data_IF_636659758902
#
_entry.id   IF_636659758902
#
_cell.length_a   1.000
_cell.length_b   1.000
_cell.length_c   1.000
_cell.angle_alpha   90.00
_cell.angle_beta   90.00
_cell.angle_gamma   90.00
#
_symmetry.space_group_name_H-M   'P 1'
#
loop_
_entity.id
_entity.type
_entity.pdbx_description
1 polymer ?
#
# COMPACT_ATOMS: atom_id res chain seq x y z
N UNK A 1 5.54 7.92 -45.63
CA UNK A 1 5.20 7.84 -44.87
C UNK A 1 6.39 7.57 -43.82
N UNK A 2 6.41 7.92 -42.50
CA UNK A 2 6.84 7.82 -41.41
C UNK A 2 7.18 6.08 -40.54
N UNK A 3 8.04 5.37 -41.09
CA UNK A 3 8.55 4.33 -40.27
C UNK A 3 8.35 3.85 -39.46
N UNK A 4 7.76 3.36 -38.26
CA UNK A 4 7.41 3.13 -36.89
C UNK A 4 8.68 2.06 -36.34
N UNK A 5 9.40 2.67 -35.08
CA UNK A 5 10.46 2.34 -34.32
C UNK A 5 10.01 0.58 -34.10
N UNK A 6 8.93 0.46 -34.26
CA UNK A 6 8.39 -1.35 -34.56
C UNK A 6 9.35 -1.88 -35.46
N UNK A 7 9.09 -1.34 -37.37
CA UNK A 7 9.24 -1.50 -38.05
C UNK A 7 11.09 -1.72 -38.65
N UNK A 8 11.45 -0.37 -37.82
CA UNK A 8 13.20 -0.41 -37.75
C UNK A 8 13.76 -1.82 -37.07
N UNK A 9 13.49 -2.29 -36.09
CA UNK A 9 13.88 -3.18 -34.78
C UNK A 9 13.48 -4.94 -35.85
N UNK A 10 12.51 -4.85 -36.58
CA UNK A 10 12.03 -5.87 -37.31
C UNK A 10 13.05 -6.19 -38.43
N UNK A 11 13.53 -4.75 -39.32
CA UNK A 11 14.39 -4.92 -40.58
C UNK A 11 15.70 -5.21 -40.20
N UNK A 12 16.36 -4.31 -38.78
CA UNK A 12 17.57 -4.44 -38.23
C UNK A 12 17.73 -6.20 -38.10
N UNK A 13 17.03 -6.87 -37.49
CA UNK A 13 17.36 -8.80 -37.30
C UNK A 13 16.74 -9.18 -38.14
N UNK A 14 16.63 -8.73 -39.23
CA UNK A 14 16.66 -9.56 -40.69
C UNK A 14 18.06 -9.71 -41.51
N UNK A 15 18.73 -8.25 -41.33
CA UNK A 15 20.12 -8.12 -42.05
C UNK A 15 21.04 -9.17 -41.37
N UNK A 16 21.20 -8.79 -39.94
CA UNK A 16 22.53 -9.87 -39.37
C UNK A 16 22.77 -11.49 -39.72
N UNK A 17 21.48 -11.84 -39.96
CA UNK A 17 21.57 -13.15 -40.28
C UNK A 17 22.20 -13.45 -42.23
N UNK A 18 22.10 -12.64 -42.49
CA UNK A 18 23.45 -13.16 -43.71
C UNK A 18 24.67 -12.53 -44.16
N UNK A 19 24.78 -12.30 -42.70
CA UNK A 19 26.28 -11.55 -42.63
C UNK A 19 27.53 -12.91 -41.67
N UNK A 20 26.56 -13.56 -41.00
CA UNK A 20 27.81 -14.35 -40.39
C UNK A 20 28.55 -13.87 -39.09
N UNK A 21 27.79 -12.37 -38.79
CA UNK A 21 28.26 -12.40 -37.73
C UNK A 21 28.19 -12.66 -36.03
N UNK A 22 28.99 -13.26 -35.20
CA UNK A 22 28.35 -14.52 -33.97
C UNK A 22 27.62 -13.54 -33.12
N UNK A 23 26.75 -14.80 -32.61
CA UNK A 23 25.43 -13.52 -32.28
C UNK A 23 26.01 -13.49 -30.90
N UNK A 24 25.21 -11.84 -30.66
CA UNK A 24 25.68 -11.45 -29.54
C UNK A 24 25.12 -12.13 -28.36
N UNK A 25 25.73 -12.39 -27.18
CA UNK A 25 24.99 -12.82 -26.19
C UNK A 25 23.59 -11.92 -25.53
N UNK A 26 22.59 -12.81 -25.41
CA UNK A 26 21.15 -11.65 -24.69
C UNK A 26 21.70 -11.17 -23.69
N UNK A 27 21.65 -9.68 -23.47
CA UNK A 27 21.91 -8.74 -22.38
C UNK A 27 21.18 -9.17 -21.55
N UNK A 28 21.26 -9.02 -20.51
CA UNK A 28 20.44 -9.90 -19.23
C UNK A 28 19.49 -8.58 -19.21
N UNK A 29 18.42 -9.04 -18.81
CA UNK A 29 17.32 -8.23 -18.98
C UNK A 29 17.55 -7.26 -18.00
N UNK A 30 17.47 -5.85 -17.83
CA UNK A 30 17.40 -4.98 -16.81
C UNK A 30 16.30 -5.13 -16.18
N UNK A 31 16.38 -5.61 -14.58
CA UNK A 31 15.34 -5.59 -13.87
C UNK A 31 14.56 -4.35 -14.33
N UNK A 32 12.82 -4.87 -14.54
CA UNK A 32 12.43 -3.53 -14.43
C UNK A 32 12.10 -3.27 -13.07
N UNK A 33 12.54 -1.73 -13.03
CA UNK A 33 11.80 -1.67 -11.40
C UNK A 33 10.59 -1.12 -11.28
N UNK A 34 10.77 -2.35 -9.79
CA UNK A 34 9.37 -2.09 -9.34
C UNK A 34 8.99 -0.28 -8.91
N UNK A 35 7.80 -0.21 -9.76
CA UNK A 35 7.24 1.72 -9.12
C UNK A 35 7.11 2.16 -7.86
N UNK A 36 6.46 0.76 -6.77
CA UNK A 36 6.46 0.55 -5.79
C UNK A 36 7.40 0.94 -4.78
N UNK A 37 6.70 1.61 -3.56
CA UNK A 37 7.39 2.32 -2.77
C UNK A 37 9.03 0.69 -2.14
N UNK A 38 9.87 0.69 -1.95
CA UNK A 38 10.60 -0.70 -1.37
C UNK A 38 10.23 -0.87 -0.21
N UNK A 39 10.19 -2.10 0.17
CA UNK A 39 10.04 -2.74 1.14
C UNK A 39 10.99 -3.32 2.16
N UNK A 40 10.49 -3.22 3.32
CA UNK A 40 12.10 -3.92 4.51
C UNK A 40 12.32 -5.40 3.70
N UNK A 41 13.18 -5.49 3.63
CA UNK A 41 13.67 -6.90 3.51
C UNK A 41 12.96 -8.18 4.06
N UNK A 42 12.25 -7.93 5.45
CA UNK A 42 11.85 -9.01 6.43
C UNK A 42 10.83 -9.51 5.85
N UNK A 43 9.80 -8.72 5.52
CA UNK A 43 8.38 -8.44 4.61
C UNK A 43 8.65 -8.76 3.11
N UNK A 44 9.80 -8.39 2.52
CA UNK A 44 9.70 -8.66 0.70
C UNK A 44 9.31 -9.54 -0.35
N UNK A 45 9.85 -10.81 -0.02
CA UNK A 45 9.12 -12.26 -0.24
C UNK A 45 7.97 -12.32 -0.37
N UNK A 46 7.46 -12.21 0.99
CA UNK A 46 5.88 -12.68 1.05
C UNK A 46 5.12 -11.42 0.55
N UNK A 47 5.19 -10.59 1.01
CA UNK A 47 4.54 -9.83 -0.37
C UNK A 47 4.45 -9.31 -1.52
N UNK A 48 5.10 -9.69 -1.52
CA UNK A 48 5.76 -9.95 -3.58
C UNK A 48 4.82 -11.28 -3.71
N UNK A 49 4.79 -12.49 -3.16
CA UNK A 49 3.91 -13.44 -3.38
C UNK A 49 2.46 -13.26 -3.08
N UNK A 50 1.69 -12.11 -2.38
CA UNK A 50 0.72 -11.87 -2.46
C UNK A 50 0.71 -10.87 -3.53
N UNK A 51 1.28 -10.19 -3.91
CA UNK A 51 1.19 -9.49 -4.74
C UNK A 51 0.69 -9.84 -6.49
N UNK A 52 1.88 -11.22 -6.54
CA UNK A 52 2.59 -11.28 -8.10
C UNK A 52 1.52 -12.54 -8.10
N UNK A 53 1.51 -13.36 -7.03
CA UNK A 53 0.39 -14.35 -7.51
C UNK A 53 -0.84 -14.58 -7.60
N UNK A 54 -1.52 -15.24 -8.67
CA UNK A 54 -3.03 -14.93 -9.15
C UNK A 54 -3.88 -15.80 -8.10
N UNK A 55 -5.27 -14.93 -8.03
CA UNK A 55 -5.89 -15.65 -6.73
C UNK A 55 -6.42 -17.20 -6.96
N UNK A 56 -6.50 -17.70 -7.94
CA UNK A 56 -6.39 -19.19 -8.21
C UNK A 56 -6.13 -19.89 -7.77
N UNK A 57 -4.73 -19.39 -7.05
CA UNK A 57 -3.61 -20.23 -6.67
C UNK A 57 -3.10 -19.80 -5.67
N UNK A 58 -3.33 -18.58 -5.06
CA UNK A 58 -2.68 -17.75 -4.06
C UNK A 58 -3.14 -18.70 -2.52
N UNK A 59 -3.92 -19.06 -2.35
CA UNK A 59 -4.76 -19.96 -1.12
C UNK A 59 -3.46 -21.15 -0.90
N UNK A 60 -3.76 -21.92 -2.09
CA UNK A 60 -2.95 -22.90 -2.30
C UNK A 60 -1.40 -22.74 -1.59
N UNK A 61 -0.59 -21.40 -2.23
CA UNK A 61 0.48 -21.30 -1.95
C UNK A 61 0.93 -20.35 -0.36
N UNK A 62 -0.03 -20.25 -0.55
CA UNK A 62 -0.05 -19.71 1.16
C UNK A 62 -0.09 -20.62 2.32
N UNK A 63 -1.18 -21.62 2.07
CA UNK A 63 -1.21 -22.83 2.84
C UNK A 63 -0.08 -23.53 2.83
N UNK A 64 0.94 -23.94 1.90
CA UNK A 64 1.56 -24.12 1.42
C UNK A 64 3.09 -23.68 2.46
N UNK A 65 2.97 -22.66 2.60
CA UNK A 65 3.93 -21.98 3.49
C UNK A 65 3.48 -21.98 4.59
N UNK A 66 2.34 -22.19 5.47
CA UNK A 66 2.41 -22.16 6.68
C UNK A 66 2.51 -23.59 6.78
N UNK A 67 2.61 -24.62 6.13
CA UNK A 67 2.70 -25.92 6.67
C UNK A 67 4.51 -25.47 6.96
N UNK A 68 4.60 -24.93 6.21
CA UNK A 68 6.41 -25.00 5.96
C UNK A 68 6.67 -23.93 6.99
N UNK A 69 6.04 -23.51 7.86
CA UNK A 69 6.55 -22.79 9.23
C UNK A 69 5.95 -21.15 9.07
N UNK A 70 5.42 -20.45 7.82
CA UNK A 70 5.23 -19.47 7.82
C UNK A 70 4.45 -18.95 9.29
N UNK A 71 5.06 -17.47 9.75
CA UNK A 71 4.36 -17.09 11.13
C UNK A 71 3.57 -16.54 10.68
N UNK A 72 2.36 -16.29 11.68
CA UNK A 72 1.20 -15.92 11.54
C UNK A 72 1.30 -14.06 11.70
N UNK A 73 2.03 -13.85 12.28
CA UNK A 73 2.35 -11.74 12.39
C UNK A 73 3.20 -11.83 10.60
N UNK A 74 4.32 -12.89 10.56
CA UNK A 74 4.65 -12.58 8.93
C UNK A 74 3.17 -12.36 8.19
N UNK A 75 2.60 -13.34 8.03
CA UNK A 75 1.49 -13.36 6.89
C UNK A 75 0.18 -12.11 7.26
N UNK A 76 0.21 -11.75 8.37
CA UNK A 76 -0.63 -10.65 8.57
C UNK A 76 0.25 -9.21 8.43
N UNK A 77 1.41 -8.92 8.63
CA UNK A 77 2.33 -7.96 7.99
C UNK A 77 2.64 -7.53 6.76
N UNK A 78 2.76 -8.71 5.89
CA UNK A 78 2.82 -8.94 4.44
C UNK A 78 1.20 -8.66 3.77
N UNK A 79 0.21 -8.98 4.57
CA UNK A 79 -0.61 -8.43 3.81
C UNK A 79 -0.98 -7.02 3.88
N UNK A 80 -1.23 -6.71 5.35
CA UNK A 80 -0.90 -5.10 5.51
C UNK A 80 -0.49 -4.41 4.46
N UNK A 81 1.10 -4.50 4.42
CA UNK A 81 1.96 -4.07 3.44
C UNK A 81 1.43 -3.99 1.95
N UNK A 82 1.27 -5.29 1.60
CA UNK A 82 0.54 -5.41 0.20
C UNK A 82 -0.73 -4.90 -0.16
N UNK A 83 -1.71 -4.89 0.88
CA UNK A 83 -3.14 -3.86 0.31
C UNK A 83 -2.85 -1.87 0.53
N UNK A 84 -2.04 -1.71 1.18
CA UNK A 84 -1.45 -0.49 1.61
C UNK A 84 -0.98 0.36 0.45
N UNK A 85 0.20 -0.88 -0.60
CA UNK A 85 0.53 -0.43 -1.78
C UNK A 85 -0.19 -0.73 -2.78
N UNK A 86 -0.76 -1.59 -2.89
CA UNK A 86 -2.07 -1.29 -3.92
C UNK A 86 -3.36 -0.92 -4.34
N UNK A 87 -4.27 -1.18 -3.02
CA UNK A 87 -5.43 -0.37 -3.16
C UNK A 87 -5.42 1.20 -2.00
N UNK A 88 -5.99 1.99 -3.07
CA UNK A 88 -5.96 3.34 -2.53
C UNK A 88 -7.35 3.38 -1.91
N UNK A 89 -7.00 4.84 -1.12
CA UNK A 89 -7.99 4.95 0.12
C UNK A 89 -9.15 5.77 -0.86
N UNK A 90 -9.34 6.20 -1.90
CA UNK A 90 -9.92 6.98 -2.72
C UNK A 90 -10.58 6.44 -3.56
N UNK A 91 -11.18 6.96 -4.92
CA UNK A 91 -12.20 8.19 -4.34
C UNK A 91 -12.93 8.37 -2.81
N UNK A 92 -13.34 7.32 -2.16
CA UNK A 92 -13.89 7.40 -0.61
C UNK A 92 -13.14 6.24 -0.13
N UNK A 93 -13.17 6.22 1.26
CA UNK A 93 -12.19 5.62 2.10
C UNK A 93 -13.25 4.06 2.31
N UNK A 94 -13.19 2.88 1.80
CA UNK A 94 -14.31 2.08 1.78
C UNK A 94 -14.28 1.02 0.74
N UNK A 95 -15.04 0.29 0.36
CA UNK A 95 -15.51 -0.61 -0.61
C UNK A 95 -14.23 -1.20 -0.53
N UNK A 96 -13.52 -1.57 -1.91
CA UNK A 96 -12.21 -2.18 -1.95
C UNK A 96 -11.13 -1.62 -0.96
N UNK A 97 -11.39 -0.88 0.02
CA UNK A 97 -10.53 -0.23 0.70
C UNK A 97 -10.72 -1.32 1.91
N UNK A 98 -11.54 -2.02 2.00
CA UNK A 98 -11.77 -3.35 3.12
C UNK A 98 -10.31 -4.06 3.25
N UNK A 99 -9.85 -4.09 2.45
CA UNK A 99 -8.51 -4.99 2.68
C UNK A 99 -7.50 -4.34 3.30
N UNK A 100 -7.58 -3.26 3.59
CA UNK A 100 -6.80 -2.88 4.35
C UNK A 100 -7.31 -2.69 5.80
N UNK A 101 -8.89 -2.41 6.06
CA UNK A 101 -9.65 -1.95 6.86
C UNK A 101 -9.70 -3.21 8.24
N UNK A 102 -10.01 -4.01 7.60
CA UNK A 102 -10.17 -5.21 7.94
C UNK A 102 -8.98 -5.95 9.18
N UNK A 103 -7.66 -5.67 8.35
CA UNK A 103 -6.59 -6.31 8.90
C UNK A 103 -6.34 -7.08 10.62
N UNK A 104 -6.80 -5.93 10.84
CA UNK A 104 -6.93 -6.04 12.27
C UNK A 104 -7.95 -6.41 12.89
N UNK A 105 -9.25 -6.06 12.34
CA UNK A 105 -10.38 -7.13 12.65
C UNK A 105 -10.51 -8.96 12.23
N UNK A 106 -9.76 -9.09 11.44
CA UNK A 106 -9.38 -10.38 10.92
C UNK A 106 -8.06 -11.18 12.06
N UNK A 107 -7.19 -10.07 12.79
CA UNK A 107 -6.62 -10.45 13.75
C UNK A 107 -7.60 -10.97 15.01
N UNK A 108 -8.17 -10.01 15.38
CA UNK A 108 -9.36 -10.63 16.43
C UNK A 108 -9.84 -11.85 16.33
N UNK A 109 -10.71 -12.15 15.02
CA UNK A 109 -11.16 -12.74 14.80
C UNK A 109 -10.10 -14.22 14.97
N UNK A 110 -9.51 -13.92 13.99
CA UNK A 110 -8.43 -15.20 14.29
C UNK A 110 -8.20 -15.73 15.87
N UNK A 111 -7.45 -14.79 16.53
CA UNK A 111 -7.87 -14.73 17.67
C UNK A 111 -8.48 -15.44 18.76
N UNK A 112 -10.18 -15.10 18.30
CA UNK A 112 -10.94 -15.58 19.05
C UNK A 112 -11.51 -16.92 18.63
N UNK A 113 -10.79 -17.03 17.51
CA UNK A 113 -11.36 -18.70 16.54
C UNK A 113 -10.93 -19.70 17.39
N UNK A 114 -11.13 -21.10 17.53
CA UNK A 114 -10.66 -22.28 17.78
C UNK A 114 -9.13 -22.33 17.51
N UNK A 115 -8.18 -23.13 17.54
CA UNK A 115 -6.69 -23.08 17.03
C UNK A 115 -7.21 -23.75 15.76
N UNK A 116 -7.27 -24.76 15.42
CA UNK A 116 -7.66 -25.46 14.16
C UNK A 116 -8.29 -24.20 12.92
N UNK A 117 -8.92 -23.44 13.71
CA UNK A 117 -10.00 -22.40 12.46
C UNK A 117 -8.55 -21.02 12.51
N UNK A 118 -7.92 -20.68 13.49
CA UNK A 118 -7.04 -19.53 13.40
C UNK A 118 -6.41 -18.73 11.91
N UNK A 119 -6.42 -19.64 11.00
CA UNK A 119 -6.21 -19.21 10.25
C UNK A 119 -6.98 -19.03 8.56
N UNK A 120 -8.44 -19.44 8.91
CA UNK A 120 -9.25 -19.00 8.19
C UNK A 120 -9.62 -17.49 7.83
N UNK A 121 -9.73 -16.68 9.29
CA UNK A 121 -9.89 -15.36 8.58
C UNK A 121 -8.91 -14.77 8.14
N UNK A 122 -7.49 -15.17 8.42
CA UNK A 122 -6.25 -14.14 7.55
C UNK A 122 -6.13 -14.84 6.08
N UNK A 123 -6.44 -16.13 5.82
CA UNK A 123 -6.83 -16.40 4.54
C UNK A 123 -7.99 -16.07 3.76
N UNK A 124 -9.07 -15.87 4.34
CA UNK A 124 -10.06 -15.27 3.96
C UNK A 124 -9.69 -13.65 3.55
N UNK A 125 -8.97 -12.78 4.31
CA UNK A 125 -8.29 -11.57 4.06
C UNK A 125 -7.39 -11.49 2.57
N UNK A 126 -6.67 -12.41 2.43
CA UNK A 126 -5.53 -12.82 1.48
C UNK A 126 -6.40 -13.30 0.01
N UNK A 127 -7.65 -13.76 0.24
CA UNK A 127 -8.94 -13.87 -0.64
C UNK A 127 -9.54 -12.33 -1.12
N UNK A 128 -9.72 -11.53 -0.15
CA UNK A 128 -10.26 -10.27 -0.23
C UNK A 128 -9.40 -9.46 -0.84
N UNK A 129 -8.37 -9.42 -0.48
CA UNK A 129 -7.04 -8.35 -1.14
C UNK A 129 -6.82 -8.42 -2.55
N UNK A 130 -7.08 -9.65 -2.94
CA UNK A 130 -6.75 -10.03 -4.35
C UNK A 130 -8.26 -9.38 -5.09
N UNK A 131 -9.09 -9.43 -5.05
CA UNK A 131 -10.12 -9.00 -5.48
C UNK A 131 -10.08 -7.50 -5.59
N UNK A 132 -9.98 -6.64 -4.02
CA UNK A 132 -9.61 -5.64 -4.00
C UNK A 132 -8.45 -5.15 -5.14
N UNK A 133 -7.41 -5.86 -4.97
CA UNK A 133 -6.39 -5.34 -6.13
C UNK A 133 -6.38 -5.74 -7.51
N UNK A 134 -7.56 -6.91 -8.22
CA UNK A 134 -8.42 -6.63 -9.31
C UNK A 134 -9.00 -5.53 -9.77
N UNK A 135 -9.69 -5.02 -8.37
CA UNK A 135 -10.70 -3.38 -8.41
C UNK A 135 -9.85 -2.13 -9.14
N UNK A 136 -8.60 -2.67 -8.27
CA UNK A 136 -7.82 -1.42 -8.70
C UNK A 136 -7.22 -0.98 -9.48
N UNK A 137 -6.93 -2.51 -9.90
CA UNK A 137 -6.40 -2.51 -11.59
C UNK A 137 -7.05 -2.01 -12.75
N UNK A 138 -8.48 -2.57 -12.57
CA UNK A 138 -9.47 -2.04 -13.77
C UNK A 138 -10.01 -0.55 -13.76
N UNK A 139 -9.66 -0.21 -12.29
CA UNK A 139 -10.32 1.52 -12.23
C UNK A 139 -8.74 2.39 -12.64
N UNK A 140 -7.67 2.23 -12.11
CA UNK A 140 -6.88 3.10 -12.44
C UNK A 140 -5.66 2.37 -12.62
N UNK A 141 -5.25 1.23 -12.01
CA UNK A 141 -3.99 0.71 -11.75
C UNK A 141 -3.17 1.18 -10.53
N UNK A 142 -3.67 1.77 -9.42
CA UNK A 142 -3.29 2.91 -8.68
C UNK A 142 -1.98 1.96 -8.07
N UNK A 143 -0.79 2.30 -7.61
CA UNK A 143 0.04 1.99 -6.66
C UNK A 143 1.02 2.51 -6.04
N UNK A 144 1.12 2.87 -4.58
CA UNK A 144 2.08 3.79 -3.40
C UNK A 144 3.31 3.72 -4.58
N UNK A 145 3.68 5.03 -5.25
CA UNK A 145 4.57 5.10 -5.38
C UNK A 145 5.88 5.33 -4.36
N UNK A 146 6.99 5.41 -4.71
CA UNK A 146 8.30 6.20 -4.01
C UNK A 146 7.91 7.39 -3.47
N UNK A 147 7.79 7.97 -2.32
CA UNK A 147 7.82 8.76 -1.69
C UNK A 147 8.85 10.27 -2.32
N UNK A 148 8.29 11.38 -2.90
CA UNK A 148 9.76 12.04 -3.40
C UNK A 148 10.49 12.93 -2.64
N UNK A 149 11.72 12.29 -2.29
CA UNK A 149 12.09 12.82 -1.49
C UNK A 149 13.66 13.67 -1.41
N UNK A 150 12.93 15.00 -2.52
CA UNK A 150 13.18 16.16 -1.97
C UNK A 150 11.97 16.77 -1.14
N UNK A 151 10.86 16.08 -1.29
CA UNK A 151 9.76 16.91 -0.79
C UNK A 151 9.54 16.58 0.63
N UNK A 152 10.34 15.56 1.72
CA UNK A 152 10.15 14.85 2.84
C UNK A 152 10.72 15.74 4.02
N UNK A 153 10.27 16.36 4.83
CA UNK A 153 10.53 17.51 5.81
C UNK A 153 11.75 16.63 6.91
N UNK A 154 12.63 17.46 6.75
CA UNK A 154 13.69 17.05 7.79
C UNK A 154 13.05 16.61 9.48
N UNK A 155 13.23 15.25 10.38
CA UNK A 155 12.25 14.92 11.60
C UNK A 155 11.73 15.99 12.41
N UNK A 156 12.90 17.19 12.52
CA UNK A 156 11.78 18.32 13.42
C UNK A 156 10.87 18.95 13.17
N UNK A 157 10.56 19.12 11.87
CA UNK A 157 9.64 19.46 11.43
C UNK A 157 8.40 19.15 10.22
N UNK A 158 8.79 17.47 10.55
CA UNK A 158 7.91 16.59 9.98
C UNK A 158 6.26 16.30 10.36
N UNK A 159 6.43 16.81 11.91
CA UNK A 159 5.18 17.06 12.81
C UNK A 159 4.54 18.43 12.06
N UNK A 160 4.79 19.38 12.20
CA UNK A 160 4.44 21.08 11.99
C UNK A 160 3.67 20.42 10.34
N UNK A 161 5.01 19.89 9.41
CA UNK A 161 4.40 19.71 7.89
C UNK A 161 3.14 18.79 7.46
N UNK A 162 3.27 18.19 8.64
CA UNK A 162 1.78 16.98 8.39
C UNK A 162 0.34 17.53 8.55
N UNK A 163 -0.03 18.40 9.68
CA UNK A 163 -0.61 18.92 10.57
C UNK A 163 -0.81 20.18 9.06
N UNK A 164 -0.02 21.12 8.90
CA UNK A 164 0.00 22.23 8.01
C UNK A 164 -0.95 21.08 6.38
N UNK A 165 -0.53 20.01 5.87
CA UNK A 165 -0.78 19.99 4.89
C UNK A 165 -2.13 19.43 5.05
N UNK A 166 -2.45 18.20 6.13
CA UNK A 166 -4.03 17.94 6.71
C UNK A 166 -4.89 18.89 6.66
N UNK A 167 -4.52 19.99 7.59
CA UNK A 167 -5.37 21.32 7.55
C UNK A 167 -5.79 21.85 6.10
N UNK A 168 -4.60 22.08 5.73
CA UNK A 168 -4.85 22.13 3.81
C UNK A 168 -5.80 21.32 3.09
N UNK A 169 -5.91 19.82 3.10
CA UNK A 169 -5.77 18.96 2.30
C UNK A 169 -5.05 18.64 1.11
N UNK A 170 -4.42 18.88 1.48
CA UNK A 170 -2.80 18.74 0.38
C UNK A 170 -2.09 17.75 0.69
N UNK A 171 -2.56 17.16 -0.38
CA UNK A 171 -2.35 14.92 -0.46
C UNK A 171 -1.27 15.10 -0.53
N UNK A 172 -0.45 15.54 -1.39
CA UNK A 172 0.99 15.74 -1.78
C UNK A 172 2.07 15.96 -0.50
N UNK A 173 2.25 17.35 0.05
CA UNK A 173 2.57 17.72 0.96
C UNK A 173 1.99 16.43 2.13
N UNK A 174 1.15 16.12 2.16
CA UNK A 174 0.62 14.77 3.55
C UNK A 174 1.46 13.57 3.52
N UNK A 175 1.51 13.06 2.04
CA UNK A 175 2.35 12.12 1.46
C UNK A 175 3.83 12.15 2.59
N UNK A 176 4.30 13.37 1.90
CA UNK A 176 5.60 13.48 2.01
C UNK A 176 5.85 13.87 3.51
N UNK A 177 5.12 14.56 4.51
CA UNK A 177 5.05 14.18 5.30
C UNK A 177 5.07 13.42 6.77
N UNK A 178 3.95 12.54 6.25
CA UNK A 178 4.00 11.05 6.53
C UNK A 178 5.13 10.11 6.52
N UNK A 179 6.08 10.28 5.56
CA UNK A 179 7.62 9.50 5.35
C UNK A 179 8.28 10.22 6.12
N UNK A 180 8.45 11.64 6.08
CA UNK A 180 9.49 12.22 7.39
C UNK A 180 8.65 11.40 8.71
N UNK A 181 7.57 11.78 9.09
CA UNK A 181 6.71 11.22 10.67
C UNK A 181 7.34 9.69 10.83
N UNK A 182 7.31 8.84 9.99
CA UNK A 182 7.69 7.53 10.25
C UNK A 182 9.02 7.23 10.69
N UNK A 183 9.70 7.74 10.00
CA UNK A 183 11.55 8.35 9.98
C UNK A 183 11.82 8.54 11.15
N UNK A 184 10.95 9.60 11.62
CA UNK A 184 11.43 10.39 13.11
C UNK A 184 11.03 10.72 14.06
N UNK A 185 9.55 10.16 14.07
CA UNK A 185 8.54 10.43 15.09
C UNK A 185 8.42 9.31 16.00
N UNK A 186 7.99 9.50 17.15
CA UNK A 186 7.63 8.39 17.95
C UNK A 186 6.38 8.06 17.84
N UNK A 187 6.50 6.61 18.30
CA UNK A 187 5.29 5.78 17.90
C UNK A 187 4.07 6.44 18.16
N UNK A 188 4.06 6.69 20.02
CA UNK A 188 3.11 7.41 20.34
C UNK A 188 2.74 8.53 20.29
N UNK A 189 3.52 9.46 19.94
CA UNK A 189 3.03 10.98 19.61
C UNK A 189 2.45 10.75 18.14
N UNK A 190 2.75 10.05 16.82
CA UNK A 190 2.46 9.73 15.37
C UNK A 190 0.87 9.16 16.01
N UNK A 191 0.71 8.10 16.86
CA UNK A 191 -0.47 8.34 16.90
C UNK A 191 -1.60 9.10 17.37
N UNK A 192 -0.87 10.01 18.33
CA UNK A 192 -2.02 11.32 19.15
C UNK A 192 -2.03 12.00 18.06
N UNK A 193 -1.52 12.21 16.81
CA UNK A 193 -1.58 13.01 15.75
C UNK A 193 -3.03 12.32 15.22
N UNK A 194 -2.48 11.01 14.54
CA UNK A 194 -3.24 10.47 13.70
C UNK A 194 -4.89 9.83 14.24
N UNK A 195 -4.95 10.07 15.46
CA UNK A 195 -6.26 9.87 16.31
C UNK A 195 -6.97 10.97 16.23
N UNK A 196 -6.20 12.56 16.28
CA UNK A 196 -6.92 13.31 15.99
C UNK A 196 -7.97 13.64 14.31
N UNK A 197 -6.75 13.68 13.74
CA UNK A 197 -7.00 13.52 12.30
C UNK A 197 -8.04 12.53 11.52
N UNK A 198 -7.94 11.23 12.25
CA UNK A 198 -8.49 10.24 11.47
C UNK A 198 -9.83 10.50 11.99
N UNK A 199 -10.30 11.61 13.52
CA UNK A 199 -11.47 11.50 13.96
C UNK A 199 -12.09 12.83 13.40
N UNK A 200 -11.06 13.62 12.74
CA UNK A 200 -11.54 14.83 12.52
C UNK A 200 -13.01 15.05 11.41
N UNK A 201 -13.02 14.15 10.69
CA UNK A 201 -13.91 14.17 9.32
C UNK A 201 -14.53 12.75 9.23
N UNK A 202 -15.76 12.81 9.35
CA UNK A 202 -17.15 11.90 9.26
C UNK A 202 -17.44 11.34 7.81
N UNK A 203 -16.90 12.32 6.85
CA UNK A 203 -17.12 11.95 5.73
C UNK A 203 -16.39 10.01 5.87
N UNK A 204 -17.13 9.54 4.46
CA UNK A 204 -17.07 7.93 4.70
C UNK A 204 -17.04 7.12 5.33
N UNK A 205 -18.21 7.32 6.57
CA UNK A 205 -19.26 6.85 7.64
C UNK A 205 -18.19 6.15 8.53
N UNK A 206 -17.03 7.34 8.71
CA UNK A 206 -16.14 7.07 10.07
C UNK A 206 -14.76 6.40 9.59
N UNK A 207 -14.91 5.42 8.21
CA UNK A 207 -13.84 4.51 7.78
C UNK A 207 -12.36 5.04 8.17
N UNK A 208 -12.27 6.69 8.26
CA UNK A 208 -10.97 6.78 8.40
C UNK A 208 -10.23 7.12 9.74
N UNK A 209 -11.55 7.05 10.87
CA UNK A 209 -11.24 6.48 12.32
C UNK A 209 -10.88 4.96 12.53
N UNK A 210 -11.99 4.29 11.64
CA UNK A 210 -11.47 2.68 11.55
C UNK A 210 -10.14 2.03 11.10
N UNK A 211 -9.84 3.16 10.18
CA UNK A 211 -8.51 2.55 9.35
C UNK A 211 -7.21 3.05 10.79
N UNK A 212 -7.65 4.40 11.68
CA UNK A 212 -6.43 4.95 12.44
C UNK A 212 -6.01 3.60 13.31
N UNK A 213 -7.56 3.59 13.91
CA UNK A 213 -7.47 2.42 15.06
C UNK A 213 -6.74 0.95 14.82
N UNK A 214 -7.49 0.67 13.49
CA UNK A 214 -7.03 -0.64 13.27
C UNK A 214 -5.25 -0.79 12.43
N UNK A 215 -4.71 0.38 11.72
CA UNK A 215 -3.94 0.63 11.55
C UNK A 215 -2.62 0.12 12.56
N UNK A 216 -2.67 1.21 13.42
CA UNK A 216 -2.15 0.93 15.07
C UNK A 216 -2.13 -0.17 15.76
N UNK A 217 -3.20 -0.42 15.74
CA UNK A 217 -3.29 -2.07 15.97
C UNK A 217 -2.58 -3.63 15.36
N UNK A 218 -2.43 -2.47 14.27
CA UNK A 218 -1.35 -3.47 13.12
C UNK A 218 0.02 -3.66 13.49
N UNK A 219 0.56 -2.40 13.39
CA UNK A 219 1.70 -1.59 13.74
C UNK A 219 2.30 -2.43 14.98
N UNK A 220 1.66 -2.29 16.04
CA UNK A 220 1.53 -3.20 17.11
C UNK A 220 1.76 -4.60 17.06
N UNK A 221 1.45 -4.86 16.44
CA UNK A 221 1.29 -6.77 16.00
C UNK A 221 2.72 -6.84 15.13
N UNK A 222 2.96 -6.32 13.49
CA UNK A 222 3.75 -6.32 12.67
C UNK A 222 5.13 -5.58 13.31
N UNK A 223 5.53 -4.22 14.02
CA UNK A 223 6.06 -3.55 14.18
C UNK A 223 6.25 -1.70 13.53
N UNK A 224 6.72 -1.47 14.21
CA UNK A 224 6.67 0.66 14.36
C UNK A 224 7.99 0.27 12.36
N UNK A 225 9.07 -0.66 12.55
CA UNK A 225 9.96 -0.12 11.49
C UNK A 225 9.20 -0.26 10.44
N UNK A 226 7.93 -1.05 10.20
CA UNK A 226 7.50 -1.40 8.68
C UNK A 226 6.29 0.16 8.42
N UNK A 227 6.00 1.04 9.51
CA UNK A 227 5.49 1.76 9.56
C UNK A 227 4.84 2.97 8.14
N UNK A 228 5.69 3.19 7.54
CA UNK A 228 5.99 4.51 6.38
C UNK A 228 5.05 4.27 5.34
N UNK A 229 4.47 2.81 4.73
CA UNK A 229 3.22 2.60 3.48
C UNK A 229 2.54 2.32 4.72
N UNK A 230 1.99 2.39 5.85
CA UNK A 230 0.86 2.32 6.51
C UNK A 230 0.60 3.80 6.90
N UNK A 231 1.61 4.65 6.83
CA UNK A 231 1.30 6.11 7.59
C UNK A 231 0.92 6.85 6.47
N UNK A 232 1.90 6.66 5.49
CA UNK A 232 1.69 7.27 3.77
C UNK A 232 0.41 6.94 3.43
N UNK A 233 -0.29 5.85 3.31
CA UNK A 233 -1.54 5.22 2.93
C UNK A 233 -2.83 6.41 3.96
N UNK A 234 -2.66 6.42 5.36
CA UNK A 234 -3.57 6.90 6.32
C UNK A 234 -2.99 8.30 6.05
N UNK A 235 -2.25 8.86 5.61
CA UNK A 235 -2.31 10.38 4.90
C UNK A 235 -3.13 10.84 3.83
N UNK A 236 -3.30 9.69 3.20
CA UNK A 236 -4.05 9.78 1.49
C UNK A 236 -5.65 9.44 1.94
N UNK A 237 -5.83 8.69 2.89
CA UNK A 237 -7.19 8.83 3.57
C UNK A 237 -7.50 10.19 4.41
N UNK A 238 -7.00 10.55 4.89
CA UNK A 238 -7.56 11.81 5.84
C UNK A 238 -7.44 13.09 4.74
N UNK A 239 -6.64 13.15 3.34
CA UNK A 239 -7.03 13.85 2.53
C UNK A 239 -8.23 13.48 1.76
N UNK A 240 -8.36 12.41 1.94
CA UNK A 240 -9.85 11.82 0.77
C UNK A 240 -10.90 12.68 0.77
N UNK A 241 -11.69 13.09 -0.22
CA UNK A 241 -12.73 13.57 -0.42
C UNK A 241 -13.49 13.46 -1.84
N UNK A 242 -14.79 13.70 -1.90
CA UNK A 242 -15.66 13.80 -3.44
C UNK A 242 -15.90 15.66 -3.27
N UNK A 243 -15.57 15.82 -4.48
CA UNK A 243 -15.97 17.62 -4.72
C UNK A 243 -15.49 18.32 -4.23
N UNK A 244 -15.72 19.65 -3.57
CA UNK A 244 -15.01 20.75 -3.07
C UNK A 244 -13.72 20.36 -2.07
N UNK A 245 -13.19 20.87 -1.98
CA UNK A 245 -11.61 20.87 -0.77
C UNK A 245 -12.53 21.17 0.04
N UNK A 246 -12.40 20.43 1.42
CA UNK A 246 -13.08 20.88 2.70
C UNK A 246 -11.96 21.66 3.61
N UNK A 247 -10.82 21.99 3.44
CA UNK A 247 -10.09 23.51 3.29
C UNK A 247 -10.81 24.66 3.11
N UNK A 248 -11.82 24.55 2.00
CA UNK A 248 -12.16 25.99 1.17
C UNK A 248 -13.83 25.62 1.34
N UNK A 249 -14.34 24.73 2.07
CA UNK A 249 -16.24 24.32 2.40
C UNK A 249 -16.51 24.93 3.68
N UNK A 250 -18.03 24.53 3.97
CA UNK A 250 -18.39 24.26 5.42
C UNK A 250 -19.64 23.00 5.08
N UNK A 251 -19.49 22.06 4.91
CA UNK A 251 -19.90 20.94 4.63
C UNK A 251 -20.50 20.44 6.36
N UNK A 252 -21.58 19.80 6.61
CA UNK A 252 -21.97 19.34 7.95
C UNK A 252 -20.80 18.31 7.85
N UNK A 253 -20.38 17.46 7.46
CA UNK A 253 -19.26 16.93 7.49
C UNK A 253 -18.30 17.30 8.34
N UNK A 254 -17.82 18.60 8.13
CA UNK A 254 -16.72 19.17 8.35
C UNK A 254 -16.83 19.70 9.92
N UNK A 255 -18.12 19.63 10.69
CA UNK A 255 -18.18 20.18 12.14
C UNK A 255 -18.55 19.39 13.05
#
# INVERSE_FOLDING_TARGET
>A
MPTGRRDFIRTAASGAALLGLPAFPALPAVPRQDPRIPLDPGFAPLVRLLEETSRDTLIEEVAARIRNGLGYKELLGALMLAAVRNVQPRPSVGFKFHAVLVVNSVHLASLSSPERDRWLPLLWAVDHFKGSQADEKQKGGWTMKPVDESAVPPPHKARKAFIEALDAWDETAADAAAAGLARGAGAHETFELLARYGARDFRSIGHKAIFTANGWRTLECMGWAHAEPVLRSLARAFTAHEGQNPANGDAPADR
#
